data_IF_661815536250
#
_entry.id   IF_661815536250
#
_cell.length_a   1.000
_cell.length_b   1.000
_cell.length_c   1.000
_cell.angle_alpha   90.00
_cell.angle_beta   90.00
_cell.angle_gamma   90.00
#
_symmetry.space_group_name_H-M   'P 1'
#
loop_
_entity.id
_entity.type
_entity.pdbx_description
1 polymer ?
#
# COMPACT_ATOMS: atom_id res chain seq x y z
N UNK A 1 19.59 -20.40 -15.55
CA UNK A 1 18.92 -19.49 -15.35
C UNK A 1 18.39 -18.55 -16.52
N UNK A 2 17.12 -18.41 -16.68
CA UNK A 2 16.63 -17.93 -18.21
C UNK A 2 17.77 -15.99 -18.03
N UNK A 3 17.69 -15.15 -19.00
CA UNK A 3 17.67 -14.26 -19.20
C UNK A 3 17.13 -12.82 -18.45
N UNK A 4 15.63 -13.37 -18.49
CA UNK A 4 14.64 -12.67 -17.36
C UNK A 4 14.92 -12.21 -16.07
N UNK A 5 15.55 -13.62 -15.35
CA UNK A 5 15.64 -13.94 -14.03
C UNK A 5 17.18 -13.09 -13.83
N UNK A 6 17.97 -12.89 -14.23
CA UNK A 6 19.49 -12.21 -14.41
C UNK A 6 19.21 -11.24 -14.09
N UNK A 7 18.76 -10.47 -15.04
CA UNK A 7 18.56 -8.93 -14.64
C UNK A 7 17.43 -8.49 -13.46
N UNK A 8 17.16 -9.26 -12.95
CA UNK A 8 16.38 -9.23 -11.62
C UNK A 8 17.27 -10.31 -10.44
N UNK A 9 18.20 -10.53 -10.55
CA UNK A 9 18.83 -11.49 -9.60
C UNK A 9 19.03 -10.22 -8.68
N UNK A 10 19.10 -11.13 -7.18
CA UNK A 10 19.29 -10.09 -5.62
C UNK A 10 20.64 -9.29 -5.76
N UNK A 11 22.10 -9.89 -6.69
CA UNK A 11 22.80 -9.13 -6.61
C UNK A 11 22.93 -7.58 -7.19
N UNK A 12 21.86 -7.94 -8.25
CA UNK A 12 22.08 -6.92 -9.00
C UNK A 12 21.00 -5.66 -8.02
N UNK A 13 20.10 -6.15 -7.36
CA UNK A 13 18.66 -5.42 -6.91
C UNK A 13 19.30 -5.06 -5.38
N UNK A 14 19.94 -6.00 -5.03
CA UNK A 14 21.01 -5.47 -3.75
C UNK A 14 21.49 -3.76 -4.19
N UNK A 15 22.18 -3.64 -5.25
CA UNK A 15 22.59 -2.28 -5.59
C UNK A 15 22.14 -1.59 -5.96
N UNK A 16 21.16 -1.70 -6.21
CA UNK A 16 20.00 -0.86 -7.17
C UNK A 16 19.45 -0.46 -5.58
N UNK A 17 19.11 1.15 -5.17
CA UNK A 17 18.25 2.18 -3.86
C UNK A 17 17.04 1.58 -4.51
N UNK A 18 16.75 1.67 -5.68
CA UNK A 18 15.30 2.09 -6.32
C UNK A 18 14.87 0.47 -6.77
N UNK A 19 15.64 -0.57 -6.55
CA UNK A 19 15.26 -1.80 -6.63
C UNK A 19 13.51 -2.32 -6.05
N UNK A 20 12.77 -2.85 -6.64
CA UNK A 20 12.00 -4.05 -5.89
C UNK A 20 12.09 -4.17 -4.76
N UNK A 21 13.42 -4.84 -4.38
CA UNK A 21 14.09 -5.92 -3.06
C UNK A 21 14.05 -4.66 -1.91
N UNK A 22 14.90 -3.58 -2.78
CA UNK A 22 15.17 -2.37 -1.31
C UNK A 22 13.17 -1.51 -1.02
N UNK A 23 12.08 -1.21 -1.98
CA UNK A 23 11.12 -0.70 -1.50
C UNK A 23 10.76 -1.68 -0.42
N UNK A 24 10.55 -3.58 -1.03
CA UNK A 24 9.67 -4.25 -0.15
C UNK A 24 10.20 -4.33 1.50
N UNK A 25 11.48 -4.29 1.03
CA UNK A 25 12.23 -4.35 2.73
C UNK A 25 11.94 -2.74 3.45
N UNK A 26 11.74 -1.65 2.59
CA UNK A 26 11.75 -0.39 3.55
C UNK A 26 10.12 -0.48 3.82
N UNK A 27 9.18 -1.06 3.11
CA UNK A 27 7.95 -1.41 3.25
C UNK A 27 7.57 -2.32 4.83
N UNK A 28 8.36 -3.09 4.61
CA UNK A 28 8.42 -4.46 5.78
C UNK A 28 8.82 -4.00 6.73
N UNK A 29 9.84 -2.99 6.91
CA UNK A 29 10.00 -2.60 8.09
C UNK A 29 9.36 -0.87 8.84
N UNK A 30 8.83 -0.64 7.53
CA UNK A 30 7.64 0.31 8.02
C UNK A 30 6.28 -0.30 8.83
N UNK A 31 5.87 -1.37 8.03
CA UNK A 31 5.02 -2.16 8.12
C UNK A 31 5.29 -3.15 9.96
N UNK A 32 6.28 -3.11 10.41
CA UNK A 32 6.77 -3.71 11.41
C UNK A 32 6.60 -3.08 12.34
N UNK A 33 6.15 -1.66 12.26
CA UNK A 33 6.14 -0.52 13.16
C UNK A 33 4.42 0.01 13.81
N UNK A 34 4.12 -0.61 12.73
CA UNK A 34 2.19 -0.74 12.71
C UNK A 34 1.73 -1.47 13.58
N UNK A 35 1.45 -1.65 14.84
CA UNK A 35 0.67 -2.74 15.63
C UNK A 35 -0.48 -3.39 15.32
N UNK A 36 -1.53 -2.29 14.44
CA UNK A 36 -2.47 -2.59 13.98
C UNK A 36 -2.33 -3.47 12.37
N UNK A 37 -1.36 -3.00 11.48
CA UNK A 37 -1.01 -4.03 10.56
C UNK A 37 -0.34 -5.49 10.30
N UNK A 38 0.08 -5.45 11.77
CA UNK A 38 1.03 -6.73 12.13
C UNK A 38 -0.09 -7.95 12.49
N UNK A 39 -1.18 -7.61 13.41
CA UNK A 39 -1.69 -8.56 13.76
C UNK A 39 -3.15 -7.79 14.99
N UNK A 40 -3.39 -6.55 14.08
CA UNK A 40 -4.93 -6.43 14.37
C UNK A 40 -5.98 -6.90 13.46
N UNK A 41 -6.75 -6.61 13.86
CA UNK A 41 -8.27 -6.89 12.94
C UNK A 41 -8.40 -6.77 11.73
N UNK A 42 -8.95 -7.30 10.92
CA UNK A 42 -9.47 -6.93 9.33
C UNK A 42 -10.92 -6.73 9.13
N UNK A 43 -11.16 -5.36 8.60
CA UNK A 43 -12.62 -5.30 7.95
C UNK A 43 -12.52 -5.05 6.44
N UNK A 44 -12.56 -5.72 5.74
CA UNK A 44 -13.12 -5.66 4.29
C UNK A 44 -13.89 -4.49 4.08
N UNK A 45 -13.74 -3.61 2.66
CA UNK A 45 -14.48 -2.18 2.18
C UNK A 45 -15.06 -3.08 1.02
N UNK A 46 -16.33 -3.12 0.86
CA UNK A 46 -16.96 -3.45 -0.15
C UNK A 46 -16.41 -1.53 -1.25
N UNK A 47 -15.95 -2.36 -1.89
CA UNK A 47 -15.01 -1.40 -3.01
C UNK A 47 -15.57 -1.98 -4.56
N UNK A 48 -15.87 -1.30 -5.33
CA UNK A 48 -15.79 -1.78 -7.08
C UNK A 48 -14.60 -2.21 -7.41
N UNK A 49 -14.44 -3.24 -8.38
CA UNK A 49 -13.28 -3.67 -9.18
C UNK A 49 -12.79 -2.52 -9.73
N UNK A 50 -11.72 -2.37 -10.14
CA UNK A 50 -10.32 -3.38 -9.23
C UNK A 50 -9.79 -2.91 -7.85
N UNK A 51 -10.71 -2.09 -7.48
CA UNK A 51 -9.83 -1.49 -5.77
C UNK A 51 -10.18 -2.81 -4.81
N UNK A 52 -9.18 -2.77 -4.35
CA UNK A 52 -8.89 -3.67 -3.35
C UNK A 52 -8.73 -3.02 -1.31
N UNK A 53 -9.81 -3.28 -0.79
CA UNK A 53 -9.25 -2.35 0.78
C UNK A 53 -10.06 -3.05 1.89
N UNK A 54 -9.08 -2.45 3.11
CA UNK A 54 -9.55 -3.02 4.26
C UNK A 54 -9.37 -1.96 4.89
N UNK A 55 -9.98 -2.26 6.23
CA UNK A 55 -9.12 -1.81 7.56
C UNK A 55 -8.43 -2.26 8.31
N UNK A 56 -7.31 -2.24 9.21
CA UNK A 56 -6.70 -2.72 10.33
C UNK A 56 -6.75 -1.94 11.55
N UNK A 57 -7.33 -2.59 12.69
CA UNK A 57 -7.59 -1.84 13.42
C UNK A 57 -6.80 -2.90 14.99
N UNK A 58 -5.72 -1.94 16.11
CA UNK A 58 -5.48 -3.00 17.29
C UNK A 58 -5.28 -1.67 18.14
N UNK A 59 -5.88 -1.95 19.37
CA UNK A 59 -5.40 -1.12 20.60
C UNK A 59 -6.24 0.70 20.32
N UNK A 60 -7.20 0.89 19.43
CA UNK A 60 -7.70 1.85 19.40
C UNK A 60 -7.11 2.73 17.94
N UNK A 61 -5.97 2.23 17.42
CA UNK A 61 -5.88 2.39 16.12
C UNK A 61 -6.48 2.01 15.34
N UNK A 62 -7.04 3.14 14.20
CA UNK A 62 -6.98 2.27 12.49
C UNK A 62 -6.41 2.87 11.46
N UNK A 63 -5.70 1.57 10.75
CA UNK A 63 -5.19 2.20 9.67
C UNK A 63 -6.03 1.59 8.31
N UNK A 64 -6.56 2.51 7.28
CA UNK A 64 -7.03 2.49 6.11
C UNK A 64 -6.12 2.09 5.01
N UNK A 65 -6.30 0.85 4.61
CA UNK A 65 -5.50 0.65 3.05
C UNK A 65 -5.96 0.24 2.23
N UNK A 66 -6.27 0.42 0.91
CA UNK A 66 -6.42 0.94 -0.55
C UNK A 66 -5.22 0.68 -1.49
N UNK A 67 -5.82 -0.14 -2.14
CA UNK A 67 -4.84 -0.47 -3.50
C UNK A 67 -5.12 -0.80 -4.74
N UNK A 68 -5.47 -0.02 -5.33
CA UNK A 68 -5.72 -0.30 -7.33
C UNK A 68 -4.68 -1.06 -7.78
N UNK A 69 -5.01 -2.73 -8.72
CA UNK A 69 -5.20 -3.38 -8.93
C UNK A 69 -5.01 -3.41 -10.36
N UNK A 70 -5.07 -2.21 -11.27
CA UNK A 70 -4.82 -1.83 -12.47
C UNK A 70 -4.34 -0.73 -12.94
N UNK A 71 -3.84 -1.19 -13.99
CA UNK A 71 -2.97 -0.32 -14.80
C UNK A 71 -3.55 1.40 -15.19
N UNK A 72 -4.95 1.57 -14.86
CA UNK A 72 -5.78 2.85 -15.13
C UNK A 72 -5.97 3.21 -13.87
N UNK A 73 -5.69 4.82 -13.51
CA UNK A 73 -6.00 5.61 -12.36
C UNK A 73 -7.51 5.24 -11.75
N UNK A 74 -7.72 5.41 -10.30
CA UNK A 74 -8.64 5.14 -10.04
C UNK A 74 -9.24 6.12 -8.82
N UNK A 75 -10.21 6.07 -8.43
CA UNK A 75 -10.87 7.49 -7.42
C UNK A 75 -12.51 6.61 -6.69
N UNK A 76 -12.24 6.72 -4.86
CA UNK A 76 -12.94 5.88 -4.44
C UNK A 76 -14.02 6.78 -3.31
N UNK A 77 -14.52 6.63 -3.03
CA UNK A 77 -15.63 7.38 -1.61
C UNK A 77 -14.53 6.98 -0.67
N UNK A 78 -14.03 7.39 0.63
CA UNK A 78 -14.13 6.93 1.77
C UNK A 78 -14.86 6.57 2.68
N UNK A 79 -15.10 5.64 4.16
CA UNK A 79 -15.56 5.70 4.58
C UNK A 79 -15.83 6.94 5.86
N UNK A 80 -16.57 6.64 6.32
CA UNK A 80 -16.64 7.83 7.43
C UNK A 80 -15.88 7.54 8.31
N UNK A 81 -15.38 8.68 8.74
CA UNK A 81 -14.08 8.97 9.70
C UNK A 81 -13.11 9.91 9.22
N UNK A 82 -12.67 10.59 9.48
CA UNK A 82 -10.91 11.23 9.18
C UNK A 82 -9.46 11.19 8.98
N UNK A 83 -9.90 10.06 8.03
CA UNK A 83 -8.38 9.85 7.43
C UNK A 83 -7.12 10.64 7.12
N UNK A 84 -6.09 10.42 7.22
CA UNK A 84 -4.72 11.06 7.13
C UNK A 84 -3.82 10.00 6.51
N UNK A 85 -3.48 10.82 5.21
CA UNK A 85 -2.30 10.15 4.84
C UNK A 85 -1.40 9.99 5.68
N UNK A 86 -0.68 8.13 6.26
CA UNK A 86 0.16 7.96 6.58
C UNK A 86 1.59 7.85 5.33
N UNK A 87 2.75 8.42 5.92
CA UNK A 87 3.76 8.24 5.19
C UNK A 87 4.45 7.11 5.15
N UNK A 88 4.89 6.14 4.40
CA UNK A 88 4.83 5.13 4.30
C UNK A 88 6.37 4.52 3.33
N UNK A 89 7.52 3.67 3.31
CA UNK A 89 8.42 3.03 2.85
C UNK A 89 8.04 2.63 1.62
N UNK A 90 7.39 2.45 0.86
CA UNK A 90 6.36 1.31 0.13
C UNK A 90 6.14 2.23 -1.22
N UNK A 91 5.69 1.32 -2.14
CA UNK A 91 4.96 2.74 -3.83
C UNK A 91 4.61 3.31 -3.44
N UNK A 92 4.22 4.49 -3.91
CA UNK A 92 3.03 5.63 -3.22
C UNK A 92 2.37 5.86 -4.46
N UNK A 93 1.25 6.17 -4.39
CA UNK A 93 0.23 6.94 -5.46
C UNK A 93 -1.13 6.87 -5.27
N UNK A 94 -1.26 7.14 -3.42
CA UNK A 94 -2.47 7.93 -3.57
C UNK A 94 -2.31 8.27 -2.81
N UNK A 95 -3.49 9.67 -2.33
CA UNK A 95 -4.12 10.74 -1.92
C UNK A 95 -4.77 10.79 -1.70
N UNK A 96 -5.75 11.39 -0.44
CA UNK A 96 -6.77 12.01 -0.07
C UNK A 96 -7.27 13.94 -0.32
N UNK A 97 -8.27 13.24 -1.13
CA UNK A 97 -9.09 14.75 -1.40
C UNK A 97 -10.25 15.31 -0.71
N UNK A 98 -10.40 15.67 0.68
CA UNK A 98 -11.44 15.53 1.33
C UNK A 98 -12.21 14.53 1.98
N UNK A 99 -13.23 13.66 1.04
CA UNK A 99 -13.36 11.72 1.35
C UNK A 99 -13.50 11.38 -0.03
N UNK A 100 -12.45 11.33 -0.73
CA UNK A 100 -12.21 10.57 -2.03
C UNK A 100 -10.78 10.57 -1.48
N UNK A 101 -10.60 9.31 -1.67
CA UNK A 101 -9.53 8.65 -2.16
C UNK A 101 -8.83 8.61 -3.87
N UNK A 102 -7.84 9.18 -4.84
CA UNK A 102 -7.60 8.96 -5.53
C UNK A 102 -6.22 8.04 -5.40
N UNK A 103 -6.08 6.95 -6.36
CA UNK A 103 -4.58 5.87 -6.70
C UNK A 103 -4.47 6.18 -8.07
N UNK A 104 -3.50 6.67 -8.33
CA UNK A 104 -2.50 5.96 -9.57
C UNK A 104 -2.64 4.57 -9.94
N UNK A 105 -2.08 4.57 -11.34
CA UNK A 105 -2.02 2.56 -12.00
C UNK A 105 -1.02 1.99 -11.19
N UNK A 106 -1.28 0.76 -10.05
CA UNK A 106 -0.91 0.11 -9.13
C UNK A 106 -0.94 1.14 -8.03
N UNK A 107 -1.47 2.04 -7.63
CA UNK A 107 -1.27 2.87 -6.79
C UNK A 107 -1.91 2.60 -5.34
N UNK A 108 -1.47 2.54 -4.09
CA UNK A 108 -1.84 2.07 -3.04
C UNK A 108 -1.72 3.40 -2.07
N UNK A 109 -2.71 3.19 -1.01
CA UNK A 109 -2.85 4.47 -0.06
C UNK A 109 -3.16 3.80 1.62
N UNK A 110 -1.97 3.99 2.39
CA UNK A 110 -2.45 3.97 3.97
C UNK A 110 -3.17 5.22 4.55
N UNK A 111 -3.68 4.76 5.13
CA UNK A 111 -4.24 6.45 5.85
C UNK A 111 -5.25 6.25 7.49
#
# INVERSE_FOLDING_TARGET
MPLAHRKLAVAVQERDAQSPLQRFRAFVAWRKRQPALRGGAIRLLDLPEPLLGFVRSAGGDEILALFNLDSNPRSVALPAGAWQTLAHAGPDGGRIDRNTAHLAAFGVLFA
#
